data_IF_411503178503
#
_entry.id   IF_411503178503
#
_cell.length_a   1.000
_cell.length_b   1.000
_cell.length_c   1.000
_cell.angle_alpha   90.00
_cell.angle_beta   90.00
_cell.angle_gamma   90.00
#
_symmetry.space_group_name_H-M   'P 1'
#
loop_
_entity.id
_entity.type
_entity.pdbx_description
1 polymer ?
#
# COMPACT_ATOMS: atom_id res chain seq x y z
N UNK A 1 -12.13 6.16 2.69
CA UNK A 1 -13.06 5.79 4.08
C UNK A 1 -14.19 4.79 3.35
N UNK A 2 -14.81 5.49 2.17
CA UNK A 2 -15.81 4.20 1.41
C UNK A 2 -15.82 3.12 1.14
N UNK A 3 -13.96 2.61 0.80
CA UNK A 3 -13.67 1.54 0.53
C UNK A 3 -14.62 0.05 1.19
N UNK A 4 -15.23 0.51 2.37
CA UNK A 4 -15.79 -0.54 3.15
C UNK A 4 -17.08 -0.88 2.89
N UNK A 5 -17.52 -0.05 2.23
CA UNK A 5 -18.95 -0.35 1.38
C UNK A 5 -19.01 -0.90 0.57
N UNK A 6 -18.03 -1.27 -0.30
CA UNK A 6 -18.00 -1.92 -1.79
C UNK A 6 -17.82 -3.52 -0.97
N UNK A 7 -16.45 -3.42 0.28
CA UNK A 7 -16.39 -4.87 0.35
C UNK A 7 -17.80 -5.55 1.44
N UNK A 8 -18.37 -4.52 2.11
CA UNK A 8 -19.80 -4.96 2.49
C UNK A 8 -20.97 -5.38 1.55
N UNK A 9 -20.87 -4.68 0.07
CA UNK A 9 -21.61 -5.16 -0.89
C UNK A 9 -20.90 -5.88 -1.75
N UNK A 10 -19.92 -6.38 -1.44
CA UNK A 10 -19.49 -8.21 -2.39
C UNK A 10 -19.49 -9.17 -1.04
N UNK A 11 -19.41 -9.00 0.07
CA UNK A 11 -19.50 -10.10 1.01
C UNK A 11 -21.05 -10.09 1.33
N UNK A 12 -22.12 -9.27 1.43
CA UNK A 12 -23.43 -8.91 1.09
C UNK A 12 -24.04 -10.23 0.35
N UNK A 13 -23.31 -9.64 -1.21
CA UNK A 13 -23.54 -10.81 -2.34
C UNK A 13 -22.98 -12.21 -2.04
N UNK A 14 -21.61 -12.67 -1.73
CA UNK A 14 -21.69 -13.78 -1.50
C UNK A 14 -22.41 -14.36 -0.47
N UNK A 15 -22.83 -13.41 0.84
CA UNK A 15 -23.62 -14.51 1.86
C UNK A 15 -25.38 -14.88 0.67
N UNK A 16 -25.90 -14.10 0.20
CA UNK A 16 -26.93 -14.07 -0.97
C UNK A 16 -27.07 -14.95 -1.77
N UNK A 17 -25.91 -15.28 -2.66
CA UNK A 17 -25.69 -16.13 -3.55
C UNK A 17 -25.29 -17.76 -3.20
N UNK A 18 -24.83 -17.68 -1.71
CA UNK A 18 -24.45 -18.96 -1.44
C UNK A 18 -26.00 -19.35 -0.49
N UNK A 19 -26.74 -18.74 -0.17
CA UNK A 19 -27.97 -19.49 0.46
C UNK A 19 -29.12 -19.64 -0.45
N UNK A 20 -29.46 -18.97 -1.69
CA UNK A 20 -30.40 -18.57 -2.62
C UNK A 20 -29.85 -18.92 -4.27
N UNK A 21 -28.37 -19.01 -4.25
CA UNK A 21 -28.01 -19.45 -5.59
C UNK A 21 -27.04 -20.58 -5.89
N UNK A 22 -26.42 -20.31 -6.52
CA UNK A 22 -25.08 -20.77 -7.18
C UNK A 22 -23.74 -20.51 -6.50
N UNK A 23 -23.18 -20.82 -5.66
CA UNK A 23 -22.03 -20.18 -4.82
C UNK A 23 -21.22 -19.22 -5.78
N UNK A 24 -21.15 -18.14 -5.54
CA UNK A 24 -20.16 -17.28 -6.45
C UNK A 24 -18.56 -17.43 -6.64
N UNK A 25 -18.07 -18.25 -7.16
CA UNK A 25 -16.34 -18.40 -7.20
C UNK A 25 -15.65 -17.11 -6.77
N UNK A 26 -16.05 -16.13 -7.39
CA UNK A 26 -15.01 -14.76 -7.50
C UNK A 26 -15.01 -13.72 -6.06
N UNK A 27 -16.38 -13.97 -5.58
CA UNK A 27 -16.70 -13.00 -4.34
C UNK A 27 -15.76 -12.68 -3.27
N UNK A 28 -14.81 -13.86 -2.82
CA UNK A 28 -13.88 -14.02 -2.11
C UNK A 28 -12.81 -13.22 -2.40
N UNK A 29 -12.22 -13.45 -3.53
CA UNK A 29 -11.09 -13.11 -4.08
C UNK A 29 -10.87 -11.56 -4.46
N UNK A 30 -12.18 -10.53 -4.62
CA UNK A 30 -12.43 -9.85 -5.09
C UNK A 30 -12.48 -8.61 -3.45
N UNK A 31 -13.13 -9.64 -2.15
CA UNK A 31 -13.40 -9.02 -1.25
C UNK A 31 -11.75 -9.12 -0.70
N UNK A 32 -10.77 -9.95 -0.91
CA UNK A 32 -9.23 -9.63 -0.74
C UNK A 32 -8.98 -8.66 -1.00
N UNK A 33 -8.90 -8.36 -2.52
CA UNK A 33 -8.65 -7.08 -3.73
C UNK A 33 -8.89 -5.71 -2.87
N UNK A 34 -9.99 -5.56 -2.53
CA UNK A 34 -11.33 -4.62 -2.26
C UNK A 34 -10.30 -4.17 -0.47
N UNK A 35 -10.14 -5.31 0.06
CA UNK A 35 -9.64 -5.42 1.45
C UNK A 35 -7.87 -4.51 1.43
N UNK A 36 -7.39 -5.39 0.21
CA UNK A 36 -5.77 -4.84 0.21
C UNK A 36 -5.82 -3.82 -0.27
N UNK A 37 -6.60 -3.09 -1.25
CA UNK A 37 -6.79 -1.34 -1.83
C UNK A 37 -7.35 -0.43 -1.04
N UNK A 38 -8.36 -0.98 0.36
CA UNK A 38 -8.46 0.01 1.07
C UNK A 38 -7.39 -0.14 2.18
N UNK A 39 -6.81 -1.23 2.95
CA UNK A 39 -6.06 -1.22 3.57
C UNK A 39 -4.58 -0.15 3.43
N UNK A 40 -4.34 -0.22 2.31
CA UNK A 40 -3.11 0.21 1.26
C UNK A 40 -3.35 1.76 0.77
N UNK A 41 -4.29 1.52 0.16
CA UNK A 41 -4.62 3.26 -0.13
C UNK A 41 -5.30 4.08 1.48
N UNK A 42 -5.47 3.24 2.79
CA UNK A 42 -5.93 4.17 3.72
C UNK A 42 -4.41 4.59 4.90
N UNK A 43 -3.50 4.01 4.53
CA UNK A 43 -2.48 4.43 5.21
C UNK A 43 -1.60 5.36 4.78
N UNK A 44 -1.44 5.94 3.98
CA UNK A 44 -0.95 7.60 3.32
C UNK A 44 -1.85 8.70 3.72
N UNK A 45 -3.22 7.98 3.86
CA UNK A 45 -4.21 9.48 4.25
C UNK A 45 -4.31 8.90 6.14
N UNK A 46 -4.17 8.32 6.83
CA UNK A 46 -4.35 7.97 7.75
C UNK A 46 -2.52 8.37 8.57
N UNK A 47 -1.50 8.63 7.98
CA UNK A 47 -0.13 8.95 8.52
C UNK A 47 -0.35 10.57 8.01
N UNK A 48 -1.42 11.01 7.29
CA UNK A 48 -1.45 12.21 6.99
C UNK A 48 -2.54 13.13 7.82
N UNK A 49 -3.12 12.33 8.62
CA UNK A 49 -4.26 12.65 9.84
C UNK A 49 -3.61 12.54 11.07
N UNK A 50 -2.54 12.11 11.23
CA UNK A 50 -1.80 11.72 12.58
C UNK A 50 -2.68 10.78 13.08
N UNK A 51 -3.67 10.23 12.40
CA UNK A 51 -5.02 9.77 13.08
C UNK A 51 -4.48 7.92 13.73
N UNK A 52 -3.02 7.36 13.63
CA UNK A 52 -2.34 6.95 14.06
C UNK A 52 -2.23 6.29 15.78
N UNK A 53 -3.07 5.56 16.53
CA UNK A 53 -2.95 4.95 17.86
C UNK A 53 -1.37 5.32 18.17
N UNK A 54 -0.92 6.58 18.90
CA UNK A 54 -0.15 6.68 19.69
C UNK A 54 0.35 6.00 21.20
N UNK A 55 0.72 5.00 21.00
CA UNK A 55 1.32 4.54 22.98
C UNK A 55 1.86 5.13 23.86
N UNK A 56 1.59 6.27 24.41
CA UNK A 56 1.86 7.47 24.74
C UNK A 56 2.65 7.01 25.93
N UNK A 57 3.10 6.30 27.01
CA UNK A 57 2.98 5.93 28.19
C UNK A 57 4.31 7.01 28.52
N UNK A 58 5.26 6.91 27.96
CA UNK A 58 6.55 7.66 27.95
C UNK A 58 7.16 9.12 26.87
N UNK A 59 5.75 9.16 25.75
CA UNK A 59 5.90 9.57 25.18
C UNK A 59 5.76 11.66 25.13
N UNK A 60 4.78 11.19 26.55
CA UNK A 60 4.08 12.25 26.89
C UNK A 60 5.16 13.05 27.93
N UNK A 61 6.01 12.78 28.56
CA UNK A 61 6.63 13.26 29.60
C UNK A 61 7.99 14.36 28.75
N UNK A 62 7.86 13.77 27.73
CA UNK A 62 9.03 14.25 26.86
C UNK A 62 8.62 15.56 26.27
N UNK A 63 9.85 16.56 26.18
CA UNK A 63 10.22 17.71 25.80
C UNK A 63 10.18 17.27 24.22
N UNK A 64 9.24 18.57 23.24
CA UNK A 64 8.94 18.82 22.11
C UNK A 64 9.94 18.62 21.11
N UNK A 65 11.36 18.85 21.56
CA UNK A 65 12.99 18.81 21.19
C UNK A 65 12.73 16.74 21.09
N UNK A 66 12.72 16.37 22.27
CA UNK A 66 13.07 15.09 22.11
C UNK A 66 12.21 14.35 21.29
N UNK A 67 10.83 14.48 21.03
CA UNK A 67 9.60 14.30 20.59
C UNK A 67 10.07 14.31 19.27
N UNK A 68 10.70 15.46 18.61
CA UNK A 68 10.85 16.01 17.24
C UNK A 68 11.83 14.69 16.98
N UNK A 69 12.96 15.19 17.48
CA UNK A 69 14.19 13.77 17.38
C UNK A 69 13.71 12.61 17.25
N UNK A 70 13.29 11.81 17.83
CA UNK A 70 12.70 10.40 18.12
C UNK A 70 12.00 10.32 16.63
N UNK A 71 10.76 11.60 16.57
CA UNK A 71 10.32 11.03 15.69
C UNK A 71 10.47 11.74 14.29
N UNK A 72 11.52 11.88 13.67
CA UNK A 72 12.43 12.22 12.59
C UNK A 72 13.55 10.66 12.47
N UNK A 73 14.17 10.22 13.60
CA UNK A 73 14.55 8.59 13.42
C UNK A 73 14.33 7.70 13.26
N UNK A 74 12.56 7.62 13.53
CA UNK A 74 11.46 6.49 13.69
C UNK A 74 11.16 6.87 12.19
N UNK A 75 10.70 8.09 11.54
CA UNK A 75 10.27 8.37 10.49
C UNK A 75 11.33 7.93 9.54
N UNK A 76 12.44 7.67 9.35
CA UNK A 76 13.80 6.96 8.71
C UNK A 76 13.39 5.73 8.49
N UNK A 77 13.61 4.58 9.19
CA UNK A 77 13.14 3.50 9.84
C UNK A 77 12.32 3.46 8.72
N UNK A 78 10.62 4.17 8.99
CA UNK A 78 9.90 3.90 8.08
C UNK A 78 9.93 4.21 6.49
N UNK A 79 10.71 4.73 5.63
CA UNK A 79 11.16 5.35 4.80
C UNK A 79 12.21 4.08 4.43
N UNK A 80 13.12 3.62 5.32
CA UNK A 80 13.85 2.64 4.72
C UNK A 80 12.77 1.54 4.82
N UNK A 81 12.11 0.82 5.44
CA UNK A 81 10.80 0.13 5.30
C UNK A 81 10.28 -0.23 3.94
N UNK A 82 10.06 0.88 4.14
CA UNK A 82 8.90 1.19 2.75
C UNK A 82 9.29 1.77 1.53
N UNK A 83 11.03 1.94 1.60
CA UNK A 83 12.06 1.77 -0.04
C UNK A 83 11.33 0.10 -0.28
N UNK A 84 12.18 -0.62 0.63
CA UNK A 84 12.37 -2.46 0.76
C UNK A 84 10.72 -2.94 0.39
N UNK A 85 9.85 -2.48 0.62
CA UNK A 85 8.34 -3.10 -0.05
C UNK A 85 7.50 -2.54 -1.08
N UNK A 86 8.09 -0.97 -1.44
CA UNK A 86 8.21 -0.87 -3.00
C UNK A 86 8.92 -1.15 -3.86
N UNK A 87 10.27 -1.78 -4.05
CA UNK A 87 10.81 -2.38 -4.34
C UNK A 87 10.20 -3.47 -4.47
N UNK A 88 10.04 -4.49 -3.36
CA UNK A 88 9.07 -6.07 -3.24
C UNK A 88 8.03 -6.10 -4.38
N UNK A 89 7.00 -4.64 -4.30
CA UNK A 89 5.88 -4.59 -4.93
C UNK A 89 6.16 -4.14 -6.64
N UNK A 90 7.30 -3.61 -7.19
CA UNK A 90 7.61 -3.20 -8.74
C UNK A 90 8.37 -4.92 -8.88
N UNK A 91 8.99 -5.40 -8.07
CA UNK A 91 9.08 -7.17 -8.45
C UNK A 91 8.08 -7.80 -8.81
N UNK A 92 6.91 -7.87 -7.78
CA UNK A 92 5.81 -8.57 -7.78
C UNK A 92 4.80 -8.16 -8.79
N UNK A 93 4.63 -6.66 -9.01
CA UNK A 93 3.88 -6.22 -10.60
C UNK A 93 4.27 -6.64 -11.83
N UNK A 94 6.33 -6.53 -11.58
CA UNK A 94 6.89 -7.02 -12.67
C UNK A 94 6.52 -8.39 -13.38
N UNK A 95 6.13 -9.20 -11.75
CA UNK A 95 6.12 -10.93 -12.43
C UNK A 95 4.80 -10.96 -12.92
N UNK A 96 4.02 -10.41 -12.61
CA UNK A 96 2.28 -10.31 -12.51
C UNK A 96 2.17 -9.75 -14.10
N UNK A 97 2.88 -8.91 -14.74
CA UNK A 97 3.18 -8.57 -16.04
C UNK A 97 3.78 -9.58 -17.49
N UNK A 98 4.36 -10.75 -16.73
CA UNK A 98 5.43 -11.78 -17.67
C UNK A 98 6.61 -11.37 -17.54
N UNK A 99 6.85 -10.74 -16.52
CA UNK A 99 8.24 -10.30 -17.00
C UNK A 99 9.06 -11.21 -15.17
N UNK A 100 9.84 -12.20 -15.64
CA UNK A 100 10.23 -13.29 -14.60
C UNK A 100 11.91 -13.14 -13.84
N UNK A 101 12.64 -12.56 -14.71
CA UNK A 101 13.27 -12.19 -14.57
C UNK A 101 14.37 -11.18 -14.67
N UNK A 102 15.04 -10.58 -14.12
CA UNK A 102 15.77 -9.08 -14.19
C UNK A 102 15.48 -7.99 -13.80
N UNK A 103 16.13 -7.00 -13.92
CA UNK A 103 15.71 -5.70 -13.41
C UNK A 103 14.14 -5.21 -13.88
N UNK A 104 13.28 -4.88 -12.91
CA UNK A 104 11.90 -4.71 -12.51
C UNK A 104 12.28 -2.92 -13.00
N UNK A 105 13.18 -2.36 -12.74
CA UNK A 105 13.12 -0.98 -13.46
C UNK A 105 13.18 -0.73 -14.58
N UNK A 106 14.17 -1.24 -15.05
CA UNK A 106 14.25 -1.26 -16.88
C UNK A 106 12.99 -2.20 -17.49
N UNK A 107 12.43 -2.79 -16.68
CA UNK A 107 11.20 -3.64 -17.49
C UNK A 107 10.41 -2.17 -17.31
N UNK A 108 9.68 -1.63 -16.38
CA UNK A 108 8.71 -0.92 -16.74
C UNK A 108 9.07 0.46 -17.28
N UNK A 109 10.61 0.95 -17.33
CA UNK A 109 10.52 1.63 -17.93
C UNK A 109 11.23 1.56 -19.57
N UNK A 110 11.29 0.42 -19.87
CA UNK A 110 10.84 -0.62 -21.43
C UNK A 110 9.67 -0.26 -21.88
N UNK A 111 8.70 -0.52 -20.55
CA UNK A 111 7.08 -0.69 -20.91
C UNK A 111 6.56 0.62 -21.40
N UNK A 112 7.66 1.59 -21.04
CA UNK A 112 6.68 3.35 -21.34
C UNK A 112 7.68 3.75 -22.67
N UNK A 113 8.88 3.14 -22.71
CA UNK A 113 9.88 3.48 -24.08
C UNK A 113 9.03 2.85 -25.23
N UNK A 114 8.13 1.86 -25.22
CA UNK A 114 7.99 0.74 -26.28
C UNK A 114 8.78 -0.40 -26.36
N UNK A 115 9.69 -0.75 -25.94
CA UNK A 115 10.91 -1.63 -26.04
C UNK A 115 10.45 -3.02 -25.35
N UNK A 116 9.97 -2.64 -24.63
CA UNK A 116 9.14 -4.16 -23.27
C UNK A 116 7.86 -4.16 -23.94
N UNK A 117 8.19 -5.65 -24.29
CA UNK A 117 6.19 -6.25 -23.98
C UNK A 117 5.15 -6.50 -23.28
N UNK A 118 4.25 -6.39 -22.83
CA UNK A 118 3.50 -7.48 -21.91
C UNK A 118 3.60 -8.46 -21.93
N UNK A 119 4.27 -9.75 -21.67
CA UNK A 119 4.57 -11.22 -21.99
C UNK A 119 3.16 -11.67 -21.14
N UNK A 120 2.73 -12.98 -20.60
CA UNK A 120 2.10 -13.64 -19.91
C UNK A 120 1.45 -13.24 -18.99
N UNK A 121 0.50 -12.87 -18.33
CA UNK A 121 -0.34 -11.85 -17.49
C UNK A 121 -0.36 -13.22 -16.56
N UNK A 122 -0.49 -12.82 -15.02
CA UNK A 122 0.01 -14.04 -14.11
C UNK A 122 -1.53 -14.03 -13.34
N UNK A 123 -2.31 -15.10 -13.52
CA UNK A 123 -3.35 -15.44 -12.86
C UNK A 123 -3.38 -16.26 -11.76
N UNK A 124 -4.38 -15.99 -10.69
CA UNK A 124 -4.79 -16.22 -9.64
C UNK A 124 -4.95 -18.01 -9.47
N UNK A 125 -4.37 -19.38 -8.74
CA UNK A 125 -4.52 -20.72 -8.68
C UNK A 125 -5.82 -20.75 -8.03
N UNK A 126 -6.65 -20.07 -8.19
CA UNK A 126 -8.23 -20.52 -7.66
C UNK A 126 -8.99 -20.79 -8.53
N UNK A 127 -10.57 -21.25 -8.24
CA UNK A 127 -11.56 -21.54 -9.35
C UNK A 127 -11.85 -20.96 -10.23
N UNK A 128 -11.74 -19.05 -9.99
CA UNK A 128 -12.06 -18.09 -11.10
C UNK A 128 -11.04 -17.32 -11.70
N UNK A 129 -9.59 -17.59 -11.11
CA UNK A 129 -8.52 -17.18 -12.19
C UNK A 129 -8.49 -15.99 -11.99
N UNK A 130 -8.84 -14.75 -11.44
CA UNK A 130 -8.57 -13.68 -12.18
C UNK A 130 -6.72 -12.93 -11.98
N UNK A 131 -7.10 -12.11 -12.91
CA UNK A 131 -5.79 -11.16 -13.21
C UNK A 131 -5.22 -10.62 -11.91
N UNK A 132 -3.87 -10.97 -11.45
CA UNK A 132 -3.39 -10.24 -10.37
C UNK A 132 -2.63 -9.27 -10.30
N UNK A 133 -2.62 -8.39 -12.00
CA UNK A 133 -1.88 -7.25 -11.95
C UNK A 133 -2.63 -5.66 -11.39
N UNK A 134 -4.01 -5.77 -11.54
CA UNK A 134 -4.83 -4.69 -11.11
C UNK A 134 -4.41 -4.58 -9.11
N UNK A 135 -4.40 -5.18 -8.86
CA UNK A 135 -4.13 -4.92 -7.27
C UNK A 135 -2.95 -5.19 -7.08
N UNK A 136 -2.00 -5.31 -7.78
CA UNK A 136 -0.46 -5.37 -7.75
C UNK A 136 -0.20 -3.80 -7.90
N UNK A 137 -1.00 -3.01 -8.75
CA UNK A 137 -0.77 -1.58 -9.64
C UNK A 137 -1.39 -0.70 -8.35
N UNK A 138 -2.48 -1.36 -7.43
CA UNK A 138 -2.94 -0.40 -6.91
C UNK A 138 -2.01 -0.66 -5.12
N UNK A 139 -1.67 -1.55 -5.26
CA UNK A 139 -0.31 -1.98 -3.91
C UNK A 139 0.63 -1.01 -4.23
N UNK A 140 1.32 -0.70 -5.45
CA UNK A 140 2.50 -0.06 -6.04
C UNK A 140 2.38 1.29 -5.48
N UNK A 141 0.92 2.06 -6.20
CA UNK A 141 0.35 3.19 -5.95
C UNK A 141 0.50 3.71 -4.83
N UNK A 142 -0.57 2.93 -3.49
CA UNK A 142 -0.21 3.24 -2.60
C UNK A 142 0.69 3.51 -1.38
N UNK A 143 1.73 2.05 -1.58
CA UNK A 143 2.64 2.41 -0.90
C UNK A 143 3.58 3.59 -1.67
N UNK A 144 3.72 3.78 -3.01
CA UNK A 144 4.42 5.15 -3.49
C UNK A 144 3.66 6.37 -2.80
N UNK A 145 2.56 6.54 -2.08
CA UNK A 145 2.03 7.68 -1.50
C UNK A 145 2.22 7.54 -0.42
N UNK A 146 2.27 6.45 0.89
CA UNK A 146 2.65 6.65 1.83
C UNK A 146 4.32 6.72 2.02
N UNK A 147 5.09 6.17 1.05
CA UNK A 147 6.46 6.84 1.30
C UNK A 147 6.65 8.60 0.69
N UNK A 148 6.11 9.07 -0.15
CA UNK A 148 6.11 10.35 -0.14
C UNK A 148 5.17 11.09 0.68
N UNK A 149 4.45 10.37 1.56
CA UNK A 149 3.88 11.34 3.29
C UNK A 149 4.87 11.08 4.02
N UNK A 150 5.45 9.77 4.30
CA UNK A 150 6.30 9.46 5.23
C UNK A 150 7.62 10.65 4.93
N UNK A 151 8.13 10.58 3.83
CA UNK A 151 9.30 12.50 3.44
C UNK A 151 9.02 13.36 3.81
N UNK A 152 7.23 13.69 3.60
CA UNK A 152 6.59 14.96 4.32
C UNK A 152 6.97 14.94 5.34
N UNK A 153 6.29 13.49 6.39
CA UNK A 153 6.55 13.72 7.53
C UNK A 153 8.27 14.43 8.32
N UNK A 154 9.08 13.61 7.48
CA UNK A 154 10.51 14.14 7.66
C UNK A 154 10.75 15.20 7.63
N UNK A 155 10.25 15.75 7.12
CA UNK A 155 10.34 17.12 6.58
C UNK A 155 9.86 18.75 7.49
N UNK A 156 8.71 18.17 7.61
CA UNK A 156 7.92 18.73 8.93
C UNK A 156 9.05 18.83 10.39
N UNK A 157 9.68 17.47 10.59
CA UNK A 157 10.10 17.51 12.03
C UNK A 157 11.51 18.17 12.01
N UNK A 158 12.14 17.64 10.43
CA UNK A 158 13.57 18.58 10.61
C UNK A 158 13.28 20.49 10.80
N UNK A 159 12.29 20.56 10.29
CA UNK A 159 11.38 22.37 10.15
C UNK A 159 11.16 22.38 11.85
N UNK A 160 10.58 21.46 12.78
CA UNK A 160 10.47 21.37 14.37
C UNK A 160 12.04 22.07 14.97
N UNK A 161 12.68 20.58 14.72
CA UNK A 161 13.87 20.84 15.22
C UNK A 161 14.42 22.35 15.07
N UNK A 162 14.84 22.78 13.62
CA UNK A 162 15.44 24.02 13.21
C UNK A 162 15.03 25.39 13.91
N UNK A 163 13.45 25.09 13.93
CA UNK A 163 12.61 26.44 14.39
C UNK A 163 12.97 26.55 16.05
N UNK A 164 13.11 25.39 16.63
CA UNK A 164 13.22 25.75 18.05
C UNK A 164 12.20 26.40 18.73
N UNK A 165 11.01 25.84 18.13
CA UNK A 165 9.52 26.87 18.59
C UNK A 165 9.11 25.98 20.09
N UNK A 166 9.00 26.32 20.85
CA UNK A 166 8.54 26.29 22.23
C UNK A 166 6.93 25.96 22.14
#
# INVERSE_FOLDING_TARGET
>A
MYGIVVMIGILLWSSISKTFFLPSLWTLEIAQFALVAYYIMGGPYSIQMGSNVRMDLFYHEWSDMRKAQVDAITVLLLIFYLGILLYGCMNSLAYSLGHYQGDSFGFFAGLLTGSEEIGRLERSPTAWRPYLWPVKTIMLAGFTLMLLQAISELFKDIIKLRSGSI
#
